data_IF_682568894098
#
_entry.id   IF_682568894098
#
_cell.length_a   1.000
_cell.length_b   1.000
_cell.length_c   1.000
_cell.angle_alpha   90.00
_cell.angle_beta   90.00
_cell.angle_gamma   90.00
#
_symmetry.space_group_name_H-M   'P 1'
#
loop_
_entity.id
_entity.type
_entity.pdbx_description
1 polymer ?
#
# COMPACT_ATOMS: atom_id res chain seq x y z
N UNK A 1 -19.96 -30.51 3.71
CA UNK A 1 -20.56 -31.33 5.31
C UNK A 1 -19.45 -31.42 6.15
N UNK A 2 -19.83 -30.89 7.39
CA UNK A 2 -19.11 -30.39 8.70
C UNK A 2 -20.13 -30.69 9.70
N UNK A 3 -20.29 -32.18 10.41
CA UNK A 3 -20.93 -32.24 11.69
C UNK A 3 -20.32 -31.71 12.75
N UNK A 4 -19.74 -30.39 12.71
CA UNK A 4 -19.06 -29.30 13.97
C UNK A 4 -20.27 -28.29 14.38
N UNK A 5 -20.22 -28.46 16.10
CA UNK A 5 -20.88 -27.76 16.64
C UNK A 5 -20.57 -26.19 16.08
N UNK A 6 -21.62 -25.56 16.51
CA UNK A 6 -21.55 -23.98 15.80
C UNK A 6 -20.18 -23.32 16.42
N UNK A 7 -19.67 -23.44 17.35
CA UNK A 7 -18.41 -22.52 17.67
C UNK A 7 -17.22 -23.01 16.73
N UNK A 8 -17.52 -24.31 16.55
CA UNK A 8 -15.70 -24.60 15.45
C UNK A 8 -15.92 -24.40 14.27
N UNK A 9 -17.09 -23.57 13.32
CA UNK A 9 -17.75 -23.15 12.26
C UNK A 9 -17.23 -21.47 12.54
N UNK A 10 -17.60 -20.93 13.73
CA UNK A 10 -17.47 -19.56 13.91
C UNK A 10 -15.47 -19.53 13.75
N UNK A 11 -14.77 -20.18 14.25
CA UNK A 11 -13.88 -20.01 14.49
C UNK A 11 -12.91 -20.45 13.25
N UNK A 12 -13.37 -21.05 12.36
CA UNK A 12 -12.95 -21.38 11.06
C UNK A 12 -13.13 -19.96 9.90
N UNK A 13 -14.16 -19.72 10.19
CA UNK A 13 -14.79 -18.10 9.07
C UNK A 13 -14.24 -16.98 9.71
N UNK A 14 -13.66 -17.21 10.99
CA UNK A 14 -12.97 -15.81 11.32
C UNK A 14 -11.71 -16.05 11.15
N UNK A 15 -11.26 -16.81 11.05
CA UNK A 15 -9.10 -17.40 10.57
C UNK A 15 -9.15 -17.37 9.58
N UNK A 16 -10.22 -17.72 8.17
CA UNK A 16 -10.24 -17.76 6.82
C UNK A 16 -10.61 -16.47 6.56
N UNK A 17 -11.23 -15.09 6.93
CA UNK A 17 -11.23 -13.92 6.93
C UNK A 17 -9.88 -12.66 7.42
N UNK A 18 -9.72 -12.97 8.99
CA UNK A 18 -8.29 -12.84 9.40
C UNK A 18 -7.10 -13.26 8.50
N UNK A 19 -6.67 -14.35 8.17
CA UNK A 19 -5.55 -14.38 7.08
C UNK A 19 -5.91 -13.72 6.24
N UNK A 20 -7.32 -13.43 5.09
CA UNK A 20 -7.22 -12.48 3.97
C UNK A 20 -6.85 -11.06 4.34
N UNK A 21 -7.00 -11.09 5.33
CA UNK A 21 -6.90 -9.20 5.58
C UNK A 21 -5.26 -9.47 6.09
N UNK A 22 -5.14 -10.42 6.55
CA UNK A 22 -3.47 -9.97 6.93
C UNK A 22 -2.67 -10.05 5.82
N UNK A 23 -2.94 -10.90 4.82
CA UNK A 23 -2.12 -10.47 3.56
C UNK A 23 -2.05 -9.52 2.57
N UNK A 24 -3.52 -9.20 2.83
CA UNK A 24 -3.70 -7.62 1.99
C UNK A 24 -2.54 -7.01 2.61
N UNK A 25 -2.78 -6.54 3.93
CA UNK A 25 -1.88 -5.94 4.67
C UNK A 25 -0.22 -5.83 4.48
N UNK A 26 0.24 -7.17 4.37
CA UNK A 26 1.56 -7.47 4.14
C UNK A 26 1.76 -7.03 2.92
N UNK A 27 0.92 -7.47 1.89
CA UNK A 27 1.24 -6.89 0.44
C UNK A 27 1.72 -5.68 0.04
N UNK A 28 -0.13 -4.41 0.97
CA UNK A 28 0.28 -3.24 0.68
C UNK A 28 1.61 -2.44 1.72
N UNK A 29 2.13 -3.48 2.50
CA UNK A 29 3.49 -3.05 3.19
C UNK A 29 4.70 -3.37 2.33
N UNK A 30 4.48 -4.26 1.44
CA UNK A 30 5.85 -4.85 0.94
C UNK A 30 5.85 -4.02 -0.71
N UNK A 31 4.83 -4.00 -1.42
CA UNK A 31 4.92 -3.66 -2.98
C UNK A 31 4.26 -2.25 -2.97
N UNK A 32 3.33 -1.84 -2.03
CA UNK A 32 2.38 -0.53 -2.01
C UNK A 32 2.85 0.76 -1.53
N UNK A 33 4.49 0.66 -0.90
CA UNK A 33 4.78 1.29 -0.22
C UNK A 33 4.43 1.84 1.50
N UNK A 34 3.07 0.80 1.69
CA UNK A 34 2.77 0.83 3.09
C UNK A 34 1.67 2.08 3.63
N UNK A 35 2.63 2.44 4.67
CA UNK A 35 2.43 4.00 5.27
C UNK A 35 2.63 5.24 4.35
N UNK A 36 3.49 5.01 3.68
CA UNK A 36 3.92 6.43 2.99
C UNK A 36 2.40 6.76 2.06
N UNK A 37 2.68 8.43 2.14
CA UNK A 37 1.47 8.98 1.29
C UNK A 37 3.07 9.47 0.31
N UNK A 38 2.51 8.80 -0.81
CA UNK A 38 3.24 9.63 -2.25
C UNK A 38 2.61 11.35 -2.65
N UNK A 39 1.58 11.43 -2.13
CA UNK A 39 0.98 12.66 -2.04
C UNK A 39 1.36 13.63 -0.44
N UNK A 40 2.33 14.61 -0.82
CA UNK A 40 2.64 15.54 0.28
C UNK A 40 1.23 16.34 0.44
N UNK A 41 0.38 16.08 1.21
CA UNK A 41 -0.68 17.12 1.46
C UNK A 41 -0.35 18.53 1.44
N UNK A 42 0.98 18.57 2.31
CA UNK A 42 1.12 19.89 2.44
C UNK A 42 1.29 20.81 1.66
N UNK A 43 2.20 20.55 0.41
CA UNK A 43 2.71 21.11 -0.75
C UNK A 43 1.27 21.40 -1.48
N UNK A 44 0.32 20.81 -1.53
CA UNK A 44 -0.64 20.46 -1.90
C UNK A 44 -1.85 22.28 -1.35
N UNK A 45 -1.69 22.07 0.26
CA UNK A 45 -1.80 22.87 0.59
C UNK A 45 -1.60 24.93 0.39
N UNK A 46 0.29 24.50 0.89
CA UNK A 46 0.62 25.36 0.18
C UNK A 46 0.11 26.11 -1.18
N UNK A 47 0.36 25.23 -2.19
CA UNK A 47 -0.03 25.55 -3.58
C UNK A 47 -1.69 25.97 -3.99
N UNK A 48 -2.52 25.71 -3.54
CA UNK A 48 -4.12 26.54 -3.29
C UNK A 48 -4.03 27.66 -2.77
N UNK A 49 -3.41 27.30 -1.64
CA UNK A 49 -3.53 29.13 -1.15
C UNK A 49 -2.56 29.90 -1.55
N UNK A 50 -1.68 29.74 -2.52
CA UNK A 50 -0.47 30.45 -3.49
C UNK A 50 -1.45 30.66 -4.79
N UNK A 51 -1.90 29.76 -5.14
CA UNK A 51 -3.45 30.66 -6.01
C UNK A 51 -4.65 31.21 -6.06
N UNK A 52 -4.90 31.00 -4.56
CA UNK A 52 -6.09 31.46 -4.04
C UNK A 52 -5.72 33.29 -3.81
N UNK A 53 -4.21 33.78 -3.33
CA UNK A 53 -3.68 35.04 -2.97
C UNK A 53 -3.82 35.83 -4.14
N UNK A 54 -3.21 34.68 -5.84
CA UNK A 54 -3.49 35.20 -6.59
C UNK A 54 -4.13 35.92 -7.43
N UNK A 55 -5.55 35.18 -7.17
CA UNK A 55 -6.59 35.55 -8.02
C UNK A 55 -7.68 36.43 -7.03
N UNK A 56 -7.33 36.84 -6.09
CA UNK A 56 -7.44 37.84 -5.62
C UNK A 56 -6.89 39.10 -4.81
N UNK A 57 -5.80 38.70 -5.28
CA UNK A 57 -4.51 39.95 -4.81
C UNK A 57 -4.62 40.49 -3.39
N UNK A 58 -4.64 39.01 -2.61
CA UNK A 58 -4.96 39.18 -1.26
C UNK A 58 -3.16 38.20 -0.71
N UNK A 59 -2.94 39.30 0.33
CA UNK A 59 -1.43 38.85 0.97
C UNK A 59 -1.84 37.97 2.51
N UNK A 60 -3.22 37.06 1.87
CA UNK A 60 -3.37 36.58 2.95
C UNK A 60 -1.84 34.94 3.35
N UNK A 61 -1.33 35.13 2.48
CA UNK A 61 0.24 34.12 3.02
C UNK A 61 0.93 34.60 3.91
N UNK A 62 1.33 35.70 4.15
CA UNK A 62 1.74 36.73 5.66
C UNK A 62 0.91 36.78 6.49
N UNK A 63 -0.45 36.32 6.49
CA UNK A 63 -1.18 36.24 7.78
C UNK A 63 -0.84 35.35 8.88
N UNK A 64 -1.02 35.15 10.44
CA UNK A 64 -0.76 34.64 10.99
C UNK A 64 -1.66 33.55 11.09
N UNK A 65 -2.47 33.69 10.46
CA UNK A 65 -3.56 32.47 10.11
C UNK A 65 -3.08 30.92 9.46
N UNK A 66 -2.81 31.84 8.09
CA UNK A 66 -1.79 31.23 7.05
C UNK A 66 -0.81 29.70 8.13
N UNK A 67 -0.19 30.62 8.68
CA UNK A 67 1.10 30.06 9.37
C UNK A 67 0.64 29.10 10.77
N UNK A 68 -0.65 29.33 11.23
CA UNK A 68 -1.02 28.09 12.46
C UNK A 68 -1.74 27.56 11.76
N UNK A 69 -2.50 27.29 10.79
CA UNK A 69 -3.04 26.12 9.82
C UNK A 69 -2.48 25.31 9.08
N UNK A 70 -1.01 25.71 8.59
CA UNK A 70 -0.07 25.12 8.55
C UNK A 70 0.83 24.35 9.38
N UNK A 71 0.97 25.24 10.64
CA UNK A 71 1.49 24.36 11.64
C UNK A 71 0.59 22.92 12.46
N UNK A 72 -0.69 23.57 11.95
CA UNK A 72 -1.70 22.23 12.46
C UNK A 72 -1.25 20.80 11.15
N UNK A 73 -1.87 21.06 10.04
CA UNK A 73 -1.04 20.08 9.48
C UNK A 73 -0.08 19.25 9.06
N UNK A 74 0.84 20.18 9.92
CA UNK A 74 2.58 19.50 9.77
C UNK A 74 2.70 18.98 11.74
N UNK A 75 1.93 19.07 12.04
CA UNK A 75 2.04 18.00 13.50
C UNK A 75 1.84 16.98 13.63
N UNK A 76 2.65 16.19 13.99
CA UNK A 76 3.20 15.20 13.96
C UNK A 76 2.19 14.31 14.44
N UNK A 77 1.02 14.92 15.27
CA UNK A 77 -0.13 13.60 15.43
C UNK A 77 -1.03 13.64 14.33
N UNK A 78 -1.34 14.31 13.52
CA UNK A 78 -1.97 14.84 12.33
C UNK A 78 -1.60 14.08 10.77
N UNK A 79 -0.04 14.09 11.00
CA UNK A 79 1.01 13.63 10.01
C UNK A 79 0.52 11.77 10.19
N UNK A 80 0.91 11.92 11.77
CA UNK A 80 0.42 10.08 11.88
C UNK A 80 -0.80 9.41 11.72
N UNK A 81 -1.78 10.57 11.81
CA UNK A 81 -3.25 9.95 11.44
C UNK A 81 -3.22 9.28 10.13
N UNK A 82 -2.99 10.99 9.32
CA UNK A 82 -2.77 10.68 7.35
C UNK A 82 -2.54 9.46 7.20
N UNK A 83 -0.95 9.06 7.69
CA UNK A 83 -0.29 7.61 7.13
C UNK A 83 -0.89 6.81 7.47
N UNK A 84 -1.44 6.32 8.81
CA UNK A 84 -2.58 5.27 9.55
C UNK A 84 -3.77 5.51 7.99
N UNK A 85 -4.17 6.74 8.02
CA UNK A 85 -5.34 6.19 6.90
C UNK A 85 -4.90 5.87 5.42
N UNK A 86 -3.86 6.21 5.35
CA UNK A 86 -3.33 5.50 3.78
C UNK A 86 -2.94 4.27 3.47
N UNK A 87 -2.51 3.45 4.81
CA UNK A 87 -2.61 2.32 5.21
C UNK A 87 -3.76 1.58 4.95
N UNK A 88 -4.85 1.93 5.57
CA UNK A 88 -5.93 1.78 5.45
C UNK A 88 -6.51 1.70 4.20
N UNK A 89 -6.72 2.42 3.61
CA UNK A 89 -7.36 2.79 2.17
C UNK A 89 -6.31 1.80 1.06
N UNK A 90 -5.25 1.65 1.24
CA UNK A 90 -4.21 0.46 0.46
C UNK A 90 -5.17 -0.89 0.36
N UNK A 91 -4.66 -1.22 1.96
CA UNK A 91 -5.29 -2.26 2.11
C UNK A 91 -6.82 -2.85 1.90
N UNK A 92 -7.68 -1.69 1.78
CA UNK A 92 -9.22 -2.24 1.78
C UNK A 92 -9.20 -2.28 0.39
N UNK A 93 -8.55 -1.38 -0.85
CA UNK A 93 -8.85 -2.14 -2.26
C UNK A 93 -8.37 -2.89 -2.67
N UNK A 94 -7.30 -3.55 -1.54
CA UNK A 94 -6.37 -4.45 -1.61
C UNK A 94 -7.28 -5.90 -1.57
N UNK A 95 -8.29 -5.89 -0.24
CA UNK A 95 -9.53 -6.69 -0.29
C UNK A 95 -10.70 -6.80 -1.36
N UNK A 96 -10.76 -5.23 -1.58
CA UNK A 96 -11.81 -4.87 -2.65
C UNK A 96 -11.02 -6.05 -3.88
N UNK A 97 -10.05 -5.81 -4.51
CA UNK A 97 -9.37 -6.96 -5.47
C UNK A 97 -9.51 -8.43 -5.30
N UNK A 98 -9.47 -8.78 -4.07
CA UNK A 98 -9.68 -10.35 -3.53
C UNK A 98 -10.78 -10.35 -4.13
N UNK A 99 -12.10 -9.69 -3.73
CA UNK A 99 -13.46 -10.22 -3.55
C UNK A 99 -13.93 -9.75 -5.07
N UNK A 100 -13.34 -8.82 -6.12
CA UNK A 100 -13.55 -8.67 -7.27
C UNK A 100 -12.86 -10.38 -8.16
N UNK A 101 -11.64 -10.38 -7.61
CA UNK A 101 -11.35 -11.73 -8.48
C UNK A 101 -12.19 -13.25 -8.14
N UNK A 102 -12.64 -13.08 -6.56
CA UNK A 102 -13.38 -14.26 -6.28
C UNK A 102 -14.72 -14.17 -7.30
N UNK A 103 -15.35 -12.99 -7.72
CA UNK A 103 -16.08 -12.84 -8.47
C UNK A 103 -16.27 -13.06 -9.82
N UNK A 104 -14.86 -12.87 -10.58
CA UNK A 104 -14.64 -12.99 -12.08
C UNK A 104 -13.97 -13.78 -12.53
N UNK A 105 -13.45 -14.92 -11.92
CA UNK A 105 -12.64 -16.45 -12.17
C UNK A 105 -13.42 -17.90 -12.30
N UNK A 106 -13.88 -18.33 -12.52
CA UNK A 106 -14.52 -19.69 -12.54
C UNK A 106 -13.73 -20.64 -11.49
N UNK A 107 -14.32 -21.56 -11.31
CA UNK A 107 -13.32 -22.38 -10.42
C UNK A 107 -12.35 -23.27 -11.15
N UNK A 108 -10.66 -23.34 -10.61
CA UNK A 108 -10.08 -23.95 -11.22
C UNK A 108 -9.63 -25.50 -10.39
N UNK A 109 -9.46 -26.11 -11.00
CA UNK A 109 -9.23 -27.94 -10.67
C UNK A 109 -7.96 -27.90 -9.80
N UNK A 110 -7.36 -28.18 -8.80
CA UNK A 110 -6.20 -28.39 -8.51
C UNK A 110 -5.17 -28.81 -9.13
N UNK A 111 -5.19 -29.76 -10.28
CA UNK A 111 -3.70 -30.39 -10.63
C UNK A 111 -3.71 -28.92 -11.63
N UNK A 112 -4.66 -28.36 -12.65
CA UNK A 112 -4.15 -27.26 -13.16
C UNK A 112 -3.34 -25.94 -12.60
N UNK A 113 -4.15 -25.74 -10.84
CA UNK A 113 -3.28 -24.65 -10.15
C UNK A 113 -2.06 -25.57 -9.58
N UNK A 114 -1.96 -26.77 -9.30
CA UNK A 114 -0.63 -27.15 -8.86
C UNK A 114 0.86 -26.96 -10.21
N UNK A 115 0.40 -27.35 -11.72
CA UNK A 115 1.02 -26.92 -13.04
C UNK A 115 1.33 -25.59 -12.90
N UNK A 116 -0.07 -24.46 -13.03
CA UNK A 116 0.78 -23.43 -13.06
C UNK A 116 1.73 -22.92 -11.66
N UNK A 117 1.58 -23.49 -10.80
CA UNK A 117 2.32 -23.02 -9.40
C UNK A 117 3.91 -23.42 -9.66
N UNK A 118 3.87 -24.47 -9.93
CA UNK A 118 5.17 -25.49 -10.14
C UNK A 118 5.86 -24.73 -11.88
N UNK A 119 5.53 -24.69 -12.88
CA UNK A 119 5.88 -24.56 -14.29
C UNK A 119 5.80 -23.38 -14.71
N UNK A 120 5.11 -22.73 -13.93
CA UNK A 120 5.01 -21.19 -14.68
C UNK A 120 5.13 -20.15 -13.62
N UNK A 121 4.63 -20.32 -12.36
CA UNK A 121 5.36 -19.16 -11.17
C UNK A 121 6.71 -19.52 -10.64
N UNK A 122 6.70 -20.58 -10.45
CA UNK A 122 8.61 -20.71 -10.17
C UNK A 122 9.36 -20.34 -10.91
N UNK A 123 9.61 -20.63 -12.07
CA UNK A 123 10.16 -20.36 -13.17
C UNK A 123 10.44 -18.92 -13.45
N UNK A 124 9.25 -18.07 -13.17
CA UNK A 124 9.25 -16.89 -13.84
C UNK A 124 10.02 -15.81 -11.84
N UNK A 125 9.63 -16.89 -11.27
CA UNK A 125 10.77 -15.89 -10.05
C UNK A 125 11.77 -16.37 -9.65
N UNK A 126 12.51 -17.26 -10.22
CA UNK A 126 13.73 -17.33 -10.43
C UNK A 126 14.70 -16.77 -11.46
N UNK A 127 13.85 -16.00 -12.80
CA UNK A 127 14.33 -15.43 -13.66
C UNK A 127 14.40 -13.88 -13.24
N UNK A 128 13.20 -13.47 -12.01
CA UNK A 128 13.42 -11.92 -11.61
C UNK A 128 14.51 -11.87 -10.16
N UNK A 129 14.59 -13.04 -9.47
CA UNK A 129 15.79 -12.95 -8.43
C UNK A 129 17.27 -12.90 -9.42
N UNK A 130 17.28 -13.79 -10.29
CA UNK A 130 18.92 -13.10 -10.91
C UNK A 130 18.80 -11.73 -12.05
N UNK A 131 17.63 -11.14 -12.55
CA UNK A 131 17.32 -10.50 -13.56
C UNK A 131 17.10 -8.86 -12.83
N UNK A 132 16.88 -8.64 -11.56
CA UNK A 132 17.03 -7.45 -11.40
C UNK A 132 18.33 -6.95 -10.42
N UNK A 133 19.07 -7.94 -10.24
CA UNK A 133 20.81 -7.15 -9.75
C UNK A 133 21.51 -7.49 -10.93
N UNK A 134 21.14 -7.94 -12.08
CA UNK A 134 21.46 -7.82 -13.37
C UNK A 134 21.36 -6.31 -13.84
N UNK A 135 20.12 -5.87 -13.41
CA UNK A 135 19.96 -4.56 -14.03
C UNK A 135 20.49 -3.27 -13.07
N UNK A 136 19.96 -3.52 -11.82
CA UNK A 136 20.98 -2.99 -11.17
C UNK A 136 22.42 -2.61 -11.26
N UNK A 137 23.46 -3.34 -11.62
CA UNK A 137 24.77 -3.04 -11.42
C UNK A 137 24.76 -2.84 -13.04
N UNK A 138 23.98 -2.91 -13.70
CA UNK A 138 23.98 -2.00 -15.02
C UNK A 138 23.86 -0.69 -15.04
N UNK A 139 22.89 -0.14 -14.39
CA UNK A 139 22.66 1.11 -13.95
C UNK A 139 23.92 1.71 -12.87
N UNK A 140 24.53 1.26 -12.33
CA UNK A 140 26.20 1.63 -11.44
C UNK A 140 24.75 1.70 -10.37
N UNK A 141 23.64 1.40 -10.21
CA UNK A 141 23.23 1.72 -8.76
C UNK A 141 23.16 0.40 -7.75
N UNK A 142 24.33 0.38 -7.27
CA UNK A 142 24.73 -0.28 -6.11
C UNK A 142 24.03 0.18 -4.96
N UNK A 143 23.01 -0.89 -4.70
CA UNK A 143 21.93 -0.81 -2.86
C UNK A 143 23.09 -0.62 -2.06
N UNK A 144 24.80 -0.19 -2.07
CA UNK A 144 25.46 -0.51 -0.94
C UNK A 144 25.86 0.81 -0.83
N UNK A 145 25.10 1.65 0.56
CA UNK A 145 25.65 2.21 1.07
C UNK A 145 26.49 1.58 2.07
N UNK A 146 27.73 1.26 1.40
CA UNK A 146 28.76 0.95 2.11
C UNK A 146 30.00 1.85 2.48
N UNK A 147 29.40 3.13 2.84
CA UNK A 147 30.29 4.00 3.50
C UNK A 147 29.54 3.93 4.63
N UNK A 148 30.14 2.88 5.30
CA UNK A 148 30.03 2.99 6.82
C UNK A 148 31.47 2.68 7.26
N UNK A 149 32.58 4.21 7.23
CA UNK A 149 33.72 4.46 7.51
C UNK A 149 34.03 4.65 6.01
#
# INVERSE_FOLDING_TARGET
>A
MTEHAAVIFVFFFLAEYASIVLMCIFTSILFLGGYLLEFDIVYWFDLLNYIYAYIFDINWITSLEYFKLRGILTSSSVDGFLHSITLGIKSSIMVFIFIWVRASFPRIRFDQLMSFCWTVLLPILFAFIILIPCLLYIFGITVVNVNMF
#
